data_IF_903766401356
#
_entry.id   IF_903766401356
#
_cell.length_a   1.000
_cell.length_b   1.000
_cell.length_c   1.000
_cell.angle_alpha   90.00
_cell.angle_beta   90.00
_cell.angle_gamma   90.00
#
_symmetry.space_group_name_H-M   'P 1'
#
loop_
_entity.id
_entity.type
_entity.pdbx_description
1 polymer ?
#
# COMPACT_ATOMS: atom_id res chain seq x y z
N UNK A 1 -22.64 21.08 -2.34
CA UNK A 1 -21.36 21.41 -2.54
C UNK A 1 -20.09 20.97 -2.30
N UNK A 2 -19.85 19.46 -2.14
CA UNK A 2 -19.09 18.39 -2.02
C UNK A 2 -18.92 17.42 -3.40
N UNK A 3 -20.42 17.32 -3.86
CA UNK A 3 -20.72 17.25 -5.46
C UNK A 3 -20.14 17.93 -6.39
N UNK A 4 -20.36 18.93 -6.65
CA UNK A 4 -19.77 19.52 -7.55
C UNK A 4 -18.23 20.61 -7.63
N UNK A 5 -17.78 19.98 -6.45
CA UNK A 5 -16.37 20.01 -6.03
C UNK A 5 -15.81 18.93 -7.15
N UNK A 6 -16.32 17.80 -7.16
CA UNK A 6 -15.70 16.83 -7.68
C UNK A 6 -16.29 16.56 -8.77
N UNK A 7 -17.14 17.17 -9.75
CA UNK A 7 -17.67 17.23 -10.84
C UNK A 7 -16.30 18.49 -11.55
N UNK A 8 -16.08 19.45 -10.83
CA UNK A 8 -15.31 20.79 -11.51
C UNK A 8 -13.54 19.83 -11.07
N UNK A 9 -13.22 19.02 -10.36
CA UNK A 9 -11.92 18.63 -10.33
C UNK A 9 -12.23 17.26 -11.26
N UNK A 10 -12.99 16.65 -11.63
CA UNK A 10 -13.11 15.98 -12.61
C UNK A 10 -12.74 16.61 -13.78
N UNK A 11 -13.55 17.69 -14.38
CA UNK A 11 -13.60 18.86 -15.42
C UNK A 11 -12.04 19.24 -15.72
N UNK A 12 -12.24 19.67 -14.76
CA UNK A 12 -10.53 20.51 -14.77
C UNK A 12 -9.42 19.46 -15.13
N UNK A 13 -9.45 18.97 -14.19
CA UNK A 13 -8.27 17.87 -14.21
C UNK A 13 -7.78 17.02 -15.20
N UNK A 14 -8.96 16.46 -15.06
CA UNK A 14 -8.99 14.92 -16.15
C UNK A 14 -9.24 15.61 -17.41
N UNK A 15 -10.52 15.99 -17.32
CA UNK A 15 -11.26 16.24 -19.00
C UNK A 15 -9.96 17.45 -19.95
N UNK A 16 -10.23 18.50 -18.91
CA UNK A 16 -9.18 19.80 -20.21
C UNK A 16 -8.10 19.61 -19.89
N UNK A 17 -7.30 18.63 -18.61
CA UNK A 17 -6.00 18.67 -18.31
C UNK A 17 -5.17 17.85 -19.34
N UNK A 18 -5.63 16.84 -18.78
CA UNK A 18 -5.51 15.19 -19.13
C UNK A 18 -5.88 15.23 -20.92
N UNK A 19 -6.73 14.97 -21.12
CA UNK A 19 -7.64 14.43 -22.23
C UNK A 19 -7.66 15.51 -23.35
N UNK A 20 -7.33 16.54 -23.21
CA UNK A 20 -7.98 17.75 -23.89
C UNK A 20 -6.78 18.74 -24.63
N UNK A 21 -5.96 19.01 -23.32
CA UNK A 21 -4.59 19.62 -23.78
C UNK A 21 -3.04 18.94 -23.41
N UNK A 22 -3.25 17.41 -22.80
CA UNK A 22 -2.65 16.77 -21.77
C UNK A 22 -1.90 15.75 -22.81
N UNK A 23 -2.62 15.62 -24.13
CA UNK A 23 -1.92 14.88 -24.91
C UNK A 23 -1.18 15.35 -26.32
N UNK A 24 -0.52 14.36 -26.99
CA UNK A 24 0.57 14.36 -27.95
C UNK A 24 0.76 13.78 -29.19
N UNK A 25 -0.39 13.89 -30.05
CA UNK A 25 -0.66 12.78 -31.24
C UNK A 25 -1.33 11.66 -29.78
N UNK A 26 -2.37 12.04 -29.53
CA UNK A 26 -3.39 11.01 -29.25
C UNK A 26 -3.15 10.44 -27.89
N UNK A 27 -1.75 10.28 -27.26
CA UNK A 27 -0.85 9.85 -26.51
C UNK A 27 -0.84 10.83 -24.83
N UNK A 28 -0.68 10.72 -23.89
CA UNK A 28 -0.16 11.21 -22.58
C UNK A 28 0.99 10.76 -22.18
N UNK A 29 1.86 11.74 -22.05
CA UNK A 29 3.07 11.15 -21.34
C UNK A 29 3.31 11.94 -20.11
N UNK A 30 3.21 11.02 -18.92
CA UNK A 30 3.40 11.58 -18.24
C UNK A 30 5.16 11.31 -17.17
N UNK A 31 5.47 12.10 -16.40
CA UNK A 31 6.51 11.91 -15.78
C UNK A 31 6.63 11.09 -14.74
N UNK A 32 7.65 9.65 -14.40
CA UNK A 32 7.72 9.09 -13.45
C UNK A 32 9.21 8.85 -12.64
N UNK A 33 8.65 9.50 -11.20
CA UNK A 33 9.58 9.93 -10.18
C UNK A 33 9.92 8.49 -9.47
N UNK A 34 11.39 7.75 -9.65
CA UNK A 34 11.29 6.92 -8.80
C UNK A 34 12.04 7.00 -7.68
N UNK A 35 12.63 8.05 -7.62
CA UNK A 35 12.96 9.01 -6.00
C UNK A 35 12.70 10.09 -5.48
N UNK A 36 12.67 9.89 -4.10
CA UNK A 36 11.95 11.54 -3.50
C UNK A 36 13.44 12.66 -3.63
N UNK A 37 13.61 13.68 -4.35
CA UNK A 37 14.66 14.57 -4.03
C UNK A 37 14.25 15.16 -2.81
N UNK A 38 15.47 15.05 -2.03
CA UNK A 38 14.98 16.13 -0.73
C UNK A 38 16.18 17.32 -0.80
N UNK A 39 15.64 17.79 -1.59
CA UNK A 39 16.52 20.23 -1.92
C UNK A 39 15.50 20.31 -0.25
N UNK A 40 16.33 20.99 0.44
CA UNK A 40 16.16 21.62 1.67
C UNK A 40 14.85 22.67 1.20
N UNK A 41 15.04 23.56 -0.06
CA UNK A 41 14.70 24.35 -0.56
C UNK A 41 13.07 23.83 -1.50
N UNK A 42 12.92 22.88 -1.53
CA UNK A 42 11.50 22.53 -2.38
C UNK A 42 10.82 21.04 -2.18
N UNK A 43 10.21 21.08 -1.18
CA UNK A 43 9.52 19.72 -0.99
C UNK A 43 8.47 19.26 -1.71
N UNK A 44 8.47 20.04 -3.00
CA UNK A 44 7.42 19.67 -4.66
C UNK A 44 8.34 18.65 -5.44
N UNK A 45 9.37 18.60 -5.37
CA UNK A 45 9.80 17.60 -6.59
C UNK A 45 10.10 16.32 -6.31
N UNK A 46 8.36 15.65 -6.61
CA UNK A 46 8.67 14.36 -6.90
C UNK A 46 8.78 13.27 -5.93
N UNK A 47 8.24 12.01 -6.45
CA UNK A 47 8.84 10.60 -5.58
C UNK A 47 7.88 10.50 -4.15
N UNK A 48 8.32 9.97 -3.73
CA UNK A 48 7.63 9.23 -2.31
C UNK A 48 8.54 8.54 -1.18
N UNK A 49 8.27 9.15 0.42
CA UNK A 49 8.88 8.30 1.16
C UNK A 49 9.25 6.94 1.16
N UNK A 50 8.41 6.38 0.75
CA UNK A 50 8.22 4.83 0.76
C UNK A 50 8.87 4.05 0.06
N UNK A 51 9.24 5.03 -1.08
CA UNK A 51 9.58 4.36 -2.48
C UNK A 51 9.10 3.87 -3.98
N UNK A 52 7.52 4.19 -3.49
CA UNK A 52 6.40 3.76 -4.69
C UNK A 52 6.94 5.22 -5.61
N UNK A 53 6.85 4.86 -6.91
CA UNK A 53 6.80 5.49 -8.26
C UNK A 53 5.53 6.91 -8.11
N UNK A 54 6.27 7.83 -7.73
CA UNK A 54 4.99 9.00 -8.22
C UNK A 54 5.14 9.26 -9.55
N UNK A 55 4.06 9.57 -9.97
CA UNK A 55 3.91 10.24 -11.36
C UNK A 55 3.44 11.75 -11.41
N UNK A 56 3.99 12.45 -12.34
CA UNK A 56 3.50 14.34 -12.14
C UNK A 56 3.22 14.58 -14.15
N UNK A 57 2.95 15.50 -14.38
CA UNK A 57 2.74 16.69 -15.69
C UNK A 57 2.28 15.58 -16.89
N UNK A 58 0.99 14.81 -16.42
CA UNK A 58 0.01 14.78 -15.31
C UNK A 58 0.22 13.43 -14.68
N UNK A 59 -0.42 13.67 -13.29
CA UNK A 59 -0.56 12.07 -12.66
C UNK A 59 -1.74 11.77 -12.76
N UNK A 60 -1.33 10.44 -13.62
CA UNK A 60 -1.99 8.94 -14.00
C UNK A 60 -2.22 8.18 -12.90
N UNK A 61 -1.12 8.33 -11.97
CA UNK A 61 -1.52 7.64 -11.12
C UNK A 61 -2.95 7.55 -9.81
N UNK A 62 -3.05 8.99 -10.07
CA UNK A 62 -4.46 9.27 -9.32
C UNK A 62 -5.64 9.54 -9.93
N UNK A 63 -5.94 9.13 -11.10
CA UNK A 63 -7.39 8.36 -12.08
C UNK A 63 -8.53 7.66 -10.91
N UNK A 64 -9.41 8.05 -10.75
CA UNK A 64 -10.29 7.73 -10.20
C UNK A 64 -10.46 6.09 -10.63
N UNK A 65 -10.74 4.84 -9.44
CA UNK A 65 -11.18 3.30 -9.70
C UNK A 65 -12.62 3.27 -9.70
N UNK A 66 -12.75 3.77 -8.60
CA UNK A 66 -14.24 3.36 -7.69
C UNK A 66 -15.60 3.82 -8.32
N UNK A 67 -14.96 4.98 -8.39
CA UNK A 67 -16.40 6.03 -8.58
C UNK A 67 -16.52 5.67 -10.44
N UNK A 68 -18.18 5.97 -10.74
CA UNK A 68 -18.63 5.75 -12.11
C UNK A 68 -17.90 6.80 -12.86
N UNK A 69 -17.44 8.33 -12.87
CA UNK A 69 -16.88 8.78 -13.88
C UNK A 69 -15.51 8.42 -13.85
N UNK A 70 -14.86 8.09 -12.53
CA UNK A 70 -13.55 7.49 -12.83
C UNK A 70 -13.51 6.32 -13.84
N UNK A 71 -14.37 5.28 -13.68
CA UNK A 71 -14.75 3.97 -15.09
C UNK A 71 -14.99 5.15 -16.40
N UNK A 72 -15.85 6.22 -16.66
CA UNK A 72 -15.35 6.61 -18.17
C UNK A 72 -14.04 7.22 -18.21
N UNK A 73 -13.43 7.58 -17.27
CA UNK A 73 -12.24 8.63 -17.52
C UNK A 73 -11.57 7.13 -17.89
N UNK A 74 -11.27 6.20 -17.72
CA UNK A 74 -10.57 4.89 -17.74
C UNK A 74 -10.79 4.11 -19.04
N UNK A 75 -11.87 4.85 -19.44
CA UNK A 75 -12.81 4.16 -21.00
C UNK A 75 -11.14 5.03 -22.13
N UNK A 76 -11.07 5.97 -21.95
CA UNK A 76 -10.71 6.73 -22.26
C UNK A 76 -9.11 6.22 -23.02
N UNK A 77 -8.65 5.65 -21.93
CA UNK A 77 -7.02 4.79 -21.90
C UNK A 77 -7.21 3.36 -22.96
N UNK A 78 -7.12 3.98 -24.04
CA UNK A 78 -7.34 2.44 -25.21
C UNK A 78 -6.36 1.66 -25.25
N UNK A 79 -5.78 0.42 -25.89
CA UNK A 79 -4.53 -0.08 -26.37
C UNK A 79 -4.21 0.69 -28.13
N UNK A 80 -2.92 0.22 -28.38
CA UNK A 80 -2.51 0.16 -29.79
C UNK A 80 -3.45 -0.05 -30.36
N UNK A 81 -3.47 -0.03 -31.92
CA UNK A 81 -4.41 -0.69 -32.93
C UNK A 81 -4.05 -1.62 -33.29
N UNK A 82 -5.13 -2.61 -33.25
CA UNK A 82 -5.42 -3.87 -33.06
C UNK A 82 -4.66 -4.94 -31.83
N UNK A 83 -4.34 -4.01 -31.08
CA UNK A 83 -4.15 -4.85 -29.89
C UNK A 83 -5.08 -5.03 -28.96
N UNK A 84 -5.28 -5.78 -27.59
CA UNK A 84 -5.93 -5.36 -26.46
C UNK A 84 -5.04 -5.03 -25.17
N UNK A 85 -5.79 -3.70 -24.24
CA UNK A 85 -5.61 -3.22 -23.05
C UNK A 85 -5.01 -4.45 -21.70
N UNK A 86 -3.90 -5.02 -21.26
CA UNK A 86 -3.92 -5.60 -20.06
C UNK A 86 -3.58 -4.68 -19.02
N UNK A 87 -4.16 -5.65 -17.65
CA UNK A 87 -3.39 -5.17 -16.76
C UNK A 87 -3.62 -6.55 -16.26
N UNK A 88 -2.43 -6.00 -15.04
CA UNK A 88 -1.21 -7.05 -13.96
C UNK A 88 -1.40 -6.07 -12.65
N UNK A 89 -1.68 -6.81 -11.62
CA UNK A 89 -2.02 -6.41 -10.68
C UNK A 89 -1.25 -7.03 -9.24
N UNK A 90 -0.65 -6.98 -8.21
CA UNK A 90 -0.27 -7.68 -7.06
C UNK A 90 -1.36 -8.26 -5.93
N UNK A 91 -1.81 -9.45 -6.25
CA UNK A 91 -2.75 -9.65 -5.32
C UNK A 91 -2.06 -9.96 -3.76
N UNK A 92 -2.64 -8.86 -2.91
CA UNK A 92 -2.81 -8.37 -1.35
C UNK A 92 -1.10 -8.40 -1.08
N UNK A 93 -0.09 -7.85 -1.73
CA UNK A 93 1.53 -8.47 -1.73
C UNK A 93 1.81 -7.82 -0.49
N UNK A 94 1.28 -6.57 0.39
CA UNK A 94 1.62 -6.18 1.75
C UNK A 94 1.07 -7.26 2.66
N UNK A 95 0.10 -8.05 2.48
CA UNK A 95 0.29 -9.08 4.11
C UNK A 95 0.98 -10.49 3.37
N UNK A 96 1.36 -10.84 2.13
CA UNK A 96 2.55 -11.55 1.58
C UNK A 96 3.38 -11.25 2.34
N UNK A 97 3.87 -9.92 1.75
CA UNK A 97 4.82 -9.05 3.01
C UNK A 97 4.95 -8.97 4.46
N UNK A 98 3.92 -8.90 4.96
CA UNK A 98 3.49 -9.01 6.30
C UNK A 98 4.01 -10.68 6.94
N UNK A 99 3.60 -11.73 6.60
CA UNK A 99 4.02 -13.34 6.90
C UNK A 99 5.40 -12.98 6.58
N UNK A 100 6.20 -12.85 5.42
CA UNK A 100 7.68 -12.82 5.30
C UNK A 100 8.41 -11.94 6.17
N UNK A 101 8.16 -11.24 6.18
CA UNK A 101 8.67 -10.39 7.69
C UNK A 101 8.61 -11.22 9.38
N UNK A 102 7.59 -11.51 9.64
CA UNK A 102 7.17 -12.49 10.34
C UNK A 102 7.82 -13.91 10.45
N UNK A 103 7.84 -14.71 9.49
CA UNK A 103 8.72 -15.95 9.48
C UNK A 103 10.09 -15.38 9.63
N UNK A 104 10.74 -14.57 8.80
CA UNK A 104 12.12 -14.32 9.23
C UNK A 104 12.34 -13.69 10.44
N UNK A 105 11.52 -13.47 10.78
CA UNK A 105 12.06 -12.79 13.08
C UNK A 105 11.04 -13.88 13.41
N UNK A 106 10.67 -15.00 13.26
CA UNK A 106 10.40 -16.41 14.28
C UNK A 106 9.04 -16.05 14.95
N UNK A 107 8.40 -14.95 14.39
CA UNK A 107 7.31 -14.62 15.12
C UNK A 107 6.36 -15.51 15.60
N UNK A 108 5.58 -15.31 16.57
CA UNK A 108 4.28 -16.60 17.11
C UNK A 108 3.48 -16.97 16.15
N UNK A 109 3.32 -18.37 15.42
CA UNK A 109 2.35 -18.78 14.62
C UNK A 109 2.65 -18.08 13.12
N UNK A 110 3.42 -17.36 12.89
CA UNK A 110 3.66 -16.68 11.25
C UNK A 110 3.79 -18.08 10.28
N UNK A 111 4.70 -19.22 10.84
CA UNK A 111 4.43 -20.84 10.38
C UNK A 111 2.77 -21.13 10.03
N UNK A 112 2.15 -20.90 10.49
CA UNK A 112 0.70 -21.47 10.19
C UNK A 112 0.01 -20.41 9.18
N UNK A 113 0.19 -19.33 8.89
CA UNK A 113 -0.07 -18.28 7.98
C UNK A 113 0.95 -18.46 6.66
N UNK A 114 1.89 -19.33 6.65
CA UNK A 114 2.90 -19.22 5.84
C UNK A 114 2.78 -20.96 4.90
N UNK A 115 2.01 -21.40 6.15
CA UNK A 115 1.17 -23.14 5.63
C UNK A 115 0.20 -22.84 4.61
N UNK A 116 -0.84 -21.63 4.87
CA UNK A 116 -2.27 -21.55 4.36
C UNK A 116 -1.73 -20.65 3.10
N UNK A 117 -1.13 -19.87 3.03
CA UNK A 117 -0.52 -19.35 2.07
C UNK A 117 0.21 -20.35 0.84
N UNK A 118 1.30 -21.59 1.57
CA UNK A 118 1.46 -22.33 0.27
C UNK A 118 0.30 -23.60 -0.03
N UNK A 119 -0.25 -23.89 1.06
CA UNK A 119 -1.54 -24.96 0.87
C UNK A 119 -2.69 -24.44 -0.11
N UNK A 120 -2.76 -22.84 -0.19
CA UNK A 120 -4.03 -22.66 -0.66
C UNK A 120 -3.43 -21.05 -1.39
N UNK A 121 -2.50 -20.69 -2.06
CA UNK A 121 -1.63 -19.51 -2.68
C UNK A 121 -2.61 -18.47 -3.08
N UNK A 122 -3.96 -18.93 -3.45
CA UNK A 122 -4.79 -17.55 -3.54
C UNK A 122 -5.92 -17.11 -2.49
N UNK A 123 -5.18 -17.64 -1.12
CA UNK A 123 -5.86 -17.36 -0.68
C UNK A 123 -6.00 -15.80 0.20
N UNK A 124 -7.42 -14.93 0.75
CA UNK A 124 -7.44 -13.73 0.93
C UNK A 124 -6.97 -13.87 2.51
N UNK A 125 -6.06 -12.65 2.63
CA UNK A 125 -5.44 -13.03 4.14
C UNK A 125 -6.58 -12.36 5.05
N UNK A 126 -7.27 -11.60 5.01
CA UNK A 126 -8.69 -11.49 5.59
C UNK A 126 -9.62 -12.40 5.88
N UNK A 127 -9.49 -13.02 4.65
CA UNK A 127 -10.35 -14.37 4.68
C UNK A 127 -9.83 -15.46 5.69
N UNK A 128 -8.77 -15.66 6.09
CA UNK A 128 -7.52 -16.28 6.81
C UNK A 128 -7.71 -15.63 7.74
N UNK A 129 -7.65 -14.86 8.43
CA UNK A 129 -8.11 -14.12 9.93
C UNK A 129 -9.11 -14.56 10.03
N UNK A 130 -10.37 -14.40 9.31
CA UNK A 130 -11.65 -14.45 9.67
C UNK A 130 -11.75 -16.23 10.24
N UNK A 131 -10.93 -17.13 9.32
CA UNK A 131 -10.94 -18.14 9.59
C UNK A 131 -10.21 -19.35 11.45
N UNK A 132 -9.18 -18.38 11.75
CA UNK A 132 -8.47 -18.01 12.88
C UNK A 132 -9.06 -17.32 14.05
N UNK A 133 -9.88 -16.41 13.77
CA UNK A 133 -10.60 -15.53 14.91
C UNK A 133 -11.84 -15.93 15.14
N UNK A 134 -12.83 -15.99 14.03
CA UNK A 134 -14.37 -16.41 13.74
C UNK A 134 -14.29 -14.73 14.35
N UNK A 135 -14.15 -13.41 13.77
CA UNK A 135 -14.45 -12.60 13.84
C UNK A 135 -15.11 -12.18 12.29
N UNK A 136 -15.74 -11.38 11.98
CA UNK A 136 -16.32 -11.15 10.96
C UNK A 136 -15.71 -10.52 9.77
N UNK A 137 -15.65 -10.65 9.08
CA UNK A 137 -14.74 -10.24 7.44
C UNK A 137 -14.36 -8.76 7.47
N UNK A 138 -15.10 -7.83 7.89
CA UNK A 138 -15.09 -6.25 7.99
C UNK A 138 -14.40 -6.28 9.34
N UNK A 139 -14.58 -6.72 10.78
CA UNK A 139 -13.59 -6.12 11.74
C UNK A 139 -11.98 -7.21 11.19
N UNK A 140 -11.46 -8.53 11.03
CA UNK A 140 -10.76 -8.86 10.60
C UNK A 140 -9.97 -8.17 9.63
N UNK A 141 -10.46 -7.21 8.88
CA UNK A 141 -10.33 -6.37 7.32
C UNK A 141 -9.70 -5.16 8.37
N UNK A 142 -10.40 -4.56 9.09
CA UNK A 142 -10.05 -3.50 9.72
C UNK A 142 -8.97 -3.53 10.76
N UNK A 143 -9.07 -4.98 12.11
CA UNK A 143 -7.85 -5.23 12.48
C UNK A 143 -6.52 -4.91 11.58
N UNK A 144 -6.29 -6.35 10.58
CA UNK A 144 -5.47 -6.20 9.60
C UNK A 144 -4.58 -4.76 9.14
N UNK A 145 -5.81 -3.85 8.80
CA UNK A 145 -5.12 -2.53 8.16
C UNK A 145 -4.66 -2.02 9.65
N UNK A 146 -5.38 -2.24 10.66
CA UNK A 146 -5.31 -1.09 11.80
C UNK A 146 -3.60 -1.58 12.16
N UNK A 147 -3.19 -2.63 12.38
CA UNK A 147 -1.58 -3.31 12.50
C UNK A 147 -1.01 -2.43 11.37
N UNK A 148 -1.18 -3.26 10.25
CA UNK A 148 0.20 -2.23 9.06
C UNK A 148 -0.02 -1.24 9.24
N UNK A 149 -0.80 -0.11 9.02
CA UNK A 149 -0.87 1.25 9.32
C UNK A 149 -0.54 1.81 10.77
N UNK A 150 -0.32 1.01 11.88
CA UNK A 150 -0.06 1.55 13.23
C UNK A 150 -0.87 2.59 13.32
N UNK A 151 -2.65 1.85 13.66
CA UNK A 151 -3.23 2.78 14.25
C UNK A 151 -3.72 2.22 15.67
N UNK A 152 -3.91 3.22 16.74
CA UNK A 152 -4.16 2.82 17.73
C UNK A 152 -5.34 2.51 18.06
N UNK A 153 -6.28 2.42 19.39
CA UNK A 153 -6.85 1.63 19.72
C UNK A 153 -8.04 2.42 19.22
N UNK A 154 -8.47 3.68 19.41
CA UNK A 154 -8.83 4.70 19.43
C UNK A 154 -9.86 4.86 17.18
N UNK A 155 -8.77 5.17 16.67
CA UNK A 155 -8.68 4.85 15.32
C UNK A 155 -9.19 3.68 14.89
N UNK A 156 -8.88 2.22 15.60
CA UNK A 156 -9.39 1.21 15.14
C UNK A 156 -11.04 0.95 15.68
N UNK A 157 -10.94 1.38 16.61
CA UNK A 157 -12.70 1.65 16.80
C UNK A 157 -13.77 2.53 16.19
N UNK A 158 -13.00 3.55 15.56
CA UNK A 158 -13.73 4.36 14.76
C UNK A 158 -14.13 3.97 13.18
N UNK A 159 -13.09 3.08 13.01
CA UNK A 159 -12.92 2.26 11.52
C UNK A 159 -14.03 1.40 11.54
N UNK A 160 -14.48 0.81 12.87
CA UNK A 160 -15.04 -0.62 12.95
C UNK A 160 -16.89 -0.25 13.67
N UNK A 161 -16.63 1.26 13.59
CA UNK A 161 -18.11 2.34 13.65
C UNK A 161 -18.74 1.53 15.51
N UNK A 162 -17.41 1.41 16.06
CA UNK A 162 -17.29 1.27 17.43
C UNK A 162 -17.01 2.46 18.52
N UNK A 163 -17.60 3.98 17.80
CA UNK A 163 -17.63 4.70 19.18
C UNK A 163 -18.83 5.82 18.97
N UNK A 164 -19.62 6.18 19.99
CA UNK A 164 -20.74 6.58 20.25
C UNK A 164 -20.86 8.07 19.49
N UNK A 165 -21.78 8.70 19.44
CA UNK A 165 -21.88 9.94 19.19
C UNK A 165 -20.67 10.92 19.41
N UNK A 166 -20.21 11.16 20.66
CA UNK A 166 -19.44 11.94 21.36
C UNK A 166 -18.04 11.13 20.96
N UNK A 167 -17.56 10.20 20.43
CA UNK A 167 -16.27 9.59 20.17
C UNK A 167 -15.77 9.00 21.43
N UNK A 168 -17.23 8.40 22.03
CA UNK A 168 -16.19 7.61 23.14
C UNK A 168 -16.51 5.80 22.68
N UNK A 169 -15.76 4.86 23.26
CA UNK A 169 -15.87 3.48 22.97
C UNK A 169 -17.59 2.81 23.01
N UNK A 170 -17.76 2.23 22.90
CA UNK A 170 -19.13 1.41 23.06
C UNK A 170 -18.51 0.44 23.80
N UNK A 171 -19.63 0.30 24.86
CA UNK A 171 -19.07 -0.64 26.10
C UNK A 171 -19.99 -1.54 25.48
N UNK A 172 -19.51 -2.98 26.17
CA UNK A 172 -20.29 -4.36 26.23
C UNK A 172 -19.61 -5.34 27.52
N UNK A 173 -20.56 -6.07 27.90
CA UNK A 173 -20.26 -7.17 28.69
C UNK A 173 -19.22 -7.84 28.28
N UNK A 174 -18.11 -8.18 28.84
CA UNK A 174 -16.62 -9.26 28.76
C UNK A 174 -17.54 -10.83 28.83
N UNK A 175 -17.60 -11.69 28.05
CA UNK A 175 -17.89 -12.79 27.86
C UNK A 175 -17.47 -13.20 29.41
N UNK A 176 -16.36 -13.41 29.73
CA UNK A 176 -16.08 -14.60 31.12
C UNK A 176 -16.55 -13.79 32.38
N UNK A 177 -16.30 -12.14 32.30
CA UNK A 177 -16.44 -11.66 33.76
C UNK A 177 -17.34 -10.97 33.86
N UNK A 178 -17.78 -10.65 33.17
CA UNK A 178 -19.55 -9.84 33.02
C UNK A 178 -19.18 -8.59 32.91
N UNK A 179 -17.64 -7.75 33.22
CA UNK A 179 -17.33 -6.47 33.48
C UNK A 179 -17.71 -5.92 32.02
N UNK A 180 -18.05 -4.53 32.21
CA UNK A 180 -18.17 -3.20 30.76
C UNK A 180 -16.88 -3.19 30.22
N UNK A 181 -16.21 -3.14 29.06
CA UNK A 181 -15.20 -3.54 28.46
C UNK A 181 -15.90 -2.76 26.97
N UNK A 182 -14.55 -2.16 26.49
CA UNK A 182 -15.08 -1.35 24.84
C UNK A 182 -14.83 -2.61 24.14
N UNK A 183 -15.60 -2.37 23.21
CA UNK A 183 -16.32 -3.54 22.19
C UNK A 183 -15.19 -3.48 21.43
N UNK A 184 -13.86 -2.61 21.14
CA UNK A 184 -12.88 -2.88 20.22
C UNK A 184 -11.92 -3.48 20.77
N UNK A 185 -11.57 -3.97 22.33
CA UNK A 185 -10.80 -4.38 23.05
C UNK A 185 -11.21 -5.87 23.21
N UNK A 186 -12.16 -5.88 22.76
CA UNK A 186 -12.22 -7.70 22.71
C UNK A 186 -12.47 -8.53 21.29
N UNK A 187 -12.29 -7.19 20.49
CA UNK A 187 -12.26 -7.35 18.88
C UNK A 187 -10.50 -7.72 18.81
N UNK A 188 -9.55 -7.02 19.71
CA UNK A 188 -8.38 -6.51 19.31
C UNK A 188 -7.76 -8.29 19.81
N UNK A 189 -8.06 -8.13 20.93
CA UNK A 189 -7.72 -9.32 22.15
C UNK A 189 -8.16 -10.60 21.32
N UNK A 190 -8.87 -11.23 20.70
CA UNK A 190 -9.36 -12.42 20.00
C UNK A 190 -8.72 -11.75 18.47
N UNK A 191 -8.47 -10.88 18.33
CA UNK A 191 -7.35 -10.73 16.73
C UNK A 191 -5.82 -11.09 17.20
N UNK A 192 -5.43 -10.54 18.59
CA UNK A 192 -4.18 -10.71 18.97
C UNK A 192 -3.18 -11.77 19.35
N UNK A 193 -4.48 -12.77 19.82
CA UNK A 193 -4.63 -14.32 20.70
C UNK A 193 -4.33 -14.85 19.59
N UNK A 194 -5.27 -15.36 18.12
CA UNK A 194 -4.86 -15.63 17.19
C UNK A 194 -4.12 -15.42 16.10
N UNK A 195 -3.88 -14.05 16.08
CA UNK A 195 -2.27 -13.76 15.33
C UNK A 195 -1.64 -13.13 15.58
N UNK A 196 -1.13 -14.00 16.51
CA UNK A 196 0.05 -13.12 17.22
C UNK A 196 1.43 -12.28 16.52
N UNK A 197 1.41 -12.98 15.29
CA UNK A 197 3.18 -12.83 14.59
C UNK A 197 2.86 -10.86 14.08
N UNK A 198 1.14 -10.72 14.10
CA UNK A 198 1.51 -9.44 13.17
C UNK A 198 1.16 -8.25 14.48
N UNK A 199 1.16 -8.04 15.68
CA UNK A 199 1.52 -7.62 16.72
C UNK A 199 3.13 -7.82 16.92
N UNK A 200 3.41 -9.05 17.35
CA UNK A 200 4.79 -9.10 17.42
C UNK A 200 5.86 -8.33 16.37
N UNK A 201 5.32 -8.64 15.11
CA UNK A 201 6.32 -8.11 13.78
C UNK A 201 6.82 -6.49 14.17
N UNK A 202 5.09 -5.74 14.14
CA UNK A 202 4.57 -4.38 14.58
C UNK A 202 5.79 -3.66 15.54
N UNK A 203 5.84 -4.28 16.76
CA UNK A 203 6.61 -4.28 17.37
C UNK A 203 8.17 -3.94 17.28
N UNK A 204 8.99 -5.37 16.63
CA UNK A 204 9.81 -5.40 15.92
C UNK A 204 10.45 -4.58 15.41
N UNK A 205 9.32 -3.88 14.27
CA UNK A 205 9.93 -2.99 13.37
C UNK A 205 9.91 -1.54 14.10
N UNK A 206 9.07 -1.48 14.70
CA UNK A 206 9.06 -0.10 15.94
C UNK A 206 10.09 -0.05 16.84
N UNK A 207 10.34 -1.17 17.52
CA UNK A 207 11.92 -0.87 18.16
C UNK A 207 12.91 -0.68 17.64
N UNK A 208 13.15 -1.24 16.08
CA UNK A 208 14.73 -1.32 15.40
C UNK A 208 14.60 0.07 14.36
N UNK A 209 12.95 0.61 14.26
CA UNK A 209 12.91 2.30 14.15
C UNK A 209 13.65 2.63 14.77
N UNK A 210 13.04 2.70 16.46
CA UNK A 210 13.64 3.76 17.59
C UNK A 210 14.71 3.56 17.69
N UNK A 211 15.51 2.30 17.78
CA UNK A 211 17.16 2.09 17.79
C UNK A 211 17.98 2.71 16.77
N UNK A 212 17.40 2.31 15.61
CA UNK A 212 18.82 2.67 14.44
C UNK A 212 18.47 3.66 13.60
N UNK A 213 16.81 4.41 13.65
CA UNK A 213 16.43 5.52 13.06
C UNK A 213 16.23 4.65 11.58
N UNK A 214 16.03 3.55 11.10
CA UNK A 214 15.64 3.25 10.03
C UNK A 214 14.80 1.46 10.20
N UNK A 215 14.10 0.79 9.19
CA UNK A 215 13.82 0.04 9.19
C UNK A 215 14.25 -0.52 7.57
N UNK A 216 14.10 -1.81 6.95
CA UNK A 216 14.99 -2.10 5.40
C UNK A 216 13.89 -3.02 5.41
N UNK A 217 13.94 -2.75 3.63
CA UNK A 217 12.78 -3.43 2.61
C UNK A 217 13.43 -4.70 2.31
N UNK A 218 13.31 -5.85 2.12
CA UNK A 218 13.47 -7.22 1.51
C UNK A 218 15.04 -6.97 0.87
N UNK A 219 15.11 -6.23 -0.10
CA UNK A 219 16.13 -5.56 -0.89
C UNK A 219 17.41 -4.90 -0.08
N UNK A 220 16.72 -4.43 1.12
CA UNK A 220 17.91 -4.05 1.92
C UNK A 220 18.08 -2.33 2.00
N UNK A 221 17.02 -1.65 1.37
CA UNK A 221 16.82 -0.36 1.07
C UNK A 221 16.43 0.16 2.53
N UNK A 222 16.83 1.20 2.66
CA UNK A 222 16.27 2.33 4.15
C UNK A 222 15.27 3.05 4.16
N UNK A 223 13.98 3.17 5.07
CA UNK A 223 13.06 3.39 5.26
C UNK A 223 13.70 4.11 6.66
N UNK A 224 13.77 5.38 6.89
CA UNK A 224 14.36 6.28 7.66
C UNK A 224 13.26 6.84 8.42
N UNK A 225 14.06 7.14 9.99
CA UNK A 225 13.02 8.00 10.72
C UNK A 225 13.52 9.03 11.52
N UNK A 226 14.11 10.74 10.53
CA UNK A 226 14.98 11.23 10.98
C UNK A 226 15.11 12.50 12.11
N UNK A 227 13.14 12.26 12.37
CA UNK A 227 12.53 13.21 12.95
C UNK A 227 12.52 13.30 14.62
N UNK A 228 12.46 13.91 15.72
CA UNK A 228 12.13 13.37 16.89
C UNK A 228 10.81 14.50 17.26
N UNK A 229 10.37 13.83 18.71
CA UNK A 229 9.55 14.37 19.35
C UNK A 229 9.51 14.10 20.75
N UNK A 230 8.60 15.17 21.67
CA UNK A 230 8.86 15.24 23.14
C UNK A 230 8.41 13.08 23.39
N UNK A 231 9.10 12.71 24.67
CA UNK A 231 8.92 11.20 25.14
C UNK A 231 7.28 11.56 25.83
N UNK A 232 7.31 12.32 26.40
CA UNK A 232 6.07 12.69 27.39
C UNK A 232 5.31 14.00 26.33
N UNK A 233 3.94 13.99 26.41
CA UNK A 233 3.29 15.24 26.03
C UNK A 233 1.77 14.58 26.36
N UNK A 234 1.27 16.05 26.97
CA UNK A 234 0.10 15.77 27.27
C UNK A 234 -0.83 16.13 25.81
N UNK A 235 -1.73 15.19 25.48
CA UNK A 235 -2.62 15.76 23.97
C UNK A 235 -3.96 16.24 24.56
N UNK A 236 -4.10 16.53 25.54
CA UNK A 236 -5.07 17.49 26.26
C UNK A 236 -5.13 18.28 26.00
N UNK A 237 -5.43 19.25 24.86
CA UNK A 237 -5.74 20.54 24.78
C UNK A 237 -4.46 21.51 23.43
N UNK A 238 -3.23 20.63 23.38
CA UNK A 238 -2.04 21.24 22.90
C UNK A 238 -2.26 21.08 21.29
N UNK A 239 -2.73 19.87 20.84
CA UNK A 239 -2.69 18.75 19.64
C UNK A 239 -1.02 18.17 19.70
N UNK A 240 -1.22 17.54 18.58
CA UNK A 240 0.26 16.60 18.44
C UNK A 240 1.36 17.82 18.47
N UNK A 241 2.52 17.46 19.34
CA UNK A 241 3.86 18.28 19.07
C UNK A 241 4.50 17.65 17.60
N UNK A 242 4.60 18.75 16.91
CA UNK A 242 5.42 18.97 15.90
C UNK A 242 7.11 18.25 15.75
N UNK A 243 6.94 17.56 15.25
CA UNK A 243 8.23 16.67 14.87
C UNK A 243 9.47 17.59 13.90
N UNK A 244 10.52 17.48 14.77
CA UNK A 244 11.83 18.38 14.34
C UNK A 244 12.82 17.23 14.16
N UNK A 245 14.28 17.74 13.70
CA UNK A 245 15.28 16.71 13.17
C UNK A 245 16.45 17.09 14.98
N UNK A 246 17.00 16.19 15.37
CA UNK A 246 17.59 15.87 16.67
C UNK A 246 18.11 17.17 17.25
N UNK A 247 18.67 17.75 16.50
CA UNK A 247 19.27 19.16 17.43
C UNK A 247 18.27 20.04 17.70
N UNK A 248 17.17 20.50 16.51
CA UNK A 248 16.20 21.43 16.60
C UNK A 248 15.50 21.15 17.87
N UNK A 249 15.07 19.31 18.03
CA UNK A 249 14.12 18.67 18.79
C UNK A 249 14.82 18.68 20.14
N UNK A 250 16.56 18.99 20.57
CA UNK A 250 16.70 18.96 22.01
C UNK A 250 16.96 20.66 22.30
N UNK A 251 17.05 21.61 21.44
CA UNK A 251 16.76 22.71 21.62
C UNK A 251 15.23 22.91 22.13
N UNK A 252 14.10 22.94 21.67
CA UNK A 252 12.71 22.66 21.75
C UNK A 252 12.07 22.03 22.98
N UNK A 253 11.96 20.70 22.94
CA UNK A 253 11.59 19.80 23.94
C UNK A 253 12.73 19.29 24.70
N UNK A 254 14.06 19.86 25.47
CA UNK A 254 15.33 19.33 25.97
C UNK A 254 15.49 17.88 25.74
N UNK A 255 16.33 17.28 26.29
CA UNK A 255 16.75 15.54 27.18
C UNK A 255 15.77 14.52 26.61
N UNK A 256 14.58 14.94 26.81
CA UNK A 256 13.37 13.79 26.61
C UNK A 256 12.47 14.09 25.33
N UNK A 257 13.45 13.38 24.71
CA UNK A 257 12.72 13.17 23.14
C UNK A 257 13.14 11.34 22.94
N UNK A 258 12.15 11.33 21.92
CA UNK A 258 12.11 10.06 21.20
C UNK A 258 11.81 10.27 19.74
N UNK A 259 12.35 8.81 18.97
CA UNK A 259 11.74 9.52 17.18
C UNK A 259 10.83 9.72 17.13
N UNK A 260 9.99 10.04 16.58
CA UNK A 260 8.88 10.76 16.09
C UNK A 260 8.32 9.19 14.75
N UNK A 261 6.82 9.21 15.14
CA UNK A 261 6.21 8.15 14.44
C UNK A 261 6.94 6.52 13.98
N UNK A 262 7.37 5.79 14.72
CA UNK A 262 8.38 4.97 14.79
C UNK A 262 7.04 3.75 14.68
N UNK A 263 5.62 3.90 15.28
CA UNK A 263 4.42 3.15 15.00
C UNK A 263 4.49 2.49 13.27
N UNK A 264 4.76 3.35 12.69
CA UNK A 264 4.85 3.80 10.92
C UNK A 264 5.78 2.65 10.69
N UNK A 265 6.62 1.98 11.31
CA UNK A 265 7.52 1.06 11.00
C UNK A 265 7.50 -0.15 10.10
N UNK A 266 6.45 -0.78 10.66
CA UNK A 266 6.00 -1.62 9.48
C UNK A 266 6.10 -1.68 8.14
N UNK A 267 4.36 -0.51 8.37
CA UNK A 267 4.13 -0.23 7.04
C UNK A 267 5.12 0.67 6.26
N UNK A 268 6.06 1.51 6.61
CA UNK A 268 7.45 1.61 5.79
C UNK A 268 8.31 0.88 5.54
N UNK A 269 8.14 -0.82 6.24
CA UNK A 269 9.04 -1.98 5.31
C UNK A 269 7.88 -2.26 4.12
N UNK A 270 6.57 -2.67 5.03
CA UNK A 270 5.69 -3.42 4.12
C UNK A 270 6.10 -2.47 2.34
N UNK A 271 5.18 -1.36 2.58
CA UNK A 271 5.25 -0.63 1.16
C UNK A 271 6.41 -0.08 0.51
N UNK A 272 7.67 -0.06 1.08
CA UNK A 272 8.92 -0.04 0.60
C UNK A 272 9.53 -1.25 -0.13
N UNK A 273 8.98 -2.12 0.19
CA UNK A 273 9.10 -3.44 -0.45
C UNK A 273 8.17 -3.83 -1.47
N UNK A 274 6.93 -3.62 -1.30
CA UNK A 274 6.08 -3.39 -2.20
C UNK A 274 6.46 -2.37 -3.85
N UNK A 275 7.15 -1.50 -3.40
CA UNK A 275 7.63 -0.52 -4.10
C UNK A 275 9.01 -1.10 -5.13
N UNK A 276 9.82 -1.84 -4.43
CA UNK A 276 10.71 -2.28 -4.65
C UNK A 276 10.51 -3.59 -5.74
N UNK A 277 9.24 -4.39 -5.08
CA UNK A 277 8.98 -5.09 -6.21
C UNK A 277 8.74 -4.94 -7.18
N UNK A 278 7.50 -4.08 -7.54
CA UNK A 278 6.95 -3.39 -8.68
C UNK A 278 8.65 -2.79 -9.78
N UNK A 279 9.34 -2.36 -9.18
CA UNK A 279 10.75 -1.68 -9.82
C UNK A 279 11.75 -2.99 -10.34
N UNK A 280 12.08 -3.71 -9.58
CA UNK A 280 12.12 -5.12 -9.78
C UNK A 280 11.71 -5.59 -11.34
N UNK A 281 10.45 -6.05 -11.18
CA UNK A 281 9.89 -6.25 -11.70
C UNK A 281 9.64 -6.11 -13.33
N UNK A 282 10.05 -4.36 -13.22
CA UNK A 282 9.65 -3.33 -14.44
C UNK A 282 11.38 -3.73 -14.60
N UNK A 283 12.16 -3.90 -14.42
CA UNK A 283 14.00 -3.97 -14.79
C UNK A 283 13.89 -5.40 -15.17
N UNK A 284 13.19 -6.50 -14.71
CA UNK A 284 13.20 -7.60 -14.82
C UNK A 284 12.56 -7.84 -16.32
N UNK A 285 11.46 -7.67 -16.61
CA UNK A 285 10.63 -7.12 -18.10
C UNK A 285 11.19 -7.00 -19.34
N UNK A 286 12.36 -5.52 -18.70
CA UNK A 286 13.36 -4.98 -20.03
C UNK A 286 14.46 -6.03 -19.80
N UNK A 287 15.08 -6.47 -19.27
CA UNK A 287 16.55 -7.53 -19.38
C UNK A 287 15.63 -8.48 -20.09
N UNK A 288 14.33 -9.35 -19.90
CA UNK A 288 14.23 -10.07 -20.60
C UNK A 288 13.98 -9.61 -22.23
N UNK A 289 14.19 -8.36 -22.19
CA UNK A 289 13.57 -8.13 -23.80
C UNK A 289 11.99 -8.69 -24.52
N UNK A 290 11.47 -8.15 -23.66
CA UNK A 290 9.69 -8.25 -23.85
C UNK A 290 8.99 -7.41 -24.81
N UNK A 291 9.66 -6.24 -24.48
CA UNK A 291 9.16 -4.87 -24.44
C UNK A 291 10.15 -4.20 -25.99
N UNK A 292 10.11 -4.33 -27.08
CA UNK A 292 10.34 -4.11 -28.17
C UNK A 292 9.61 -3.21 -29.09
N UNK A 293 10.62 -1.97 -29.19
CA UNK A 293 9.66 -1.44 -31.09
C UNK A 293 8.98 -2.02 -31.61
N UNK A 294 8.13 -1.40 -32.38
CA UNK A 294 7.47 -1.97 -33.14
C UNK A 294 6.66 -3.21 -33.33
N UNK A 295 6.29 -3.01 -31.70
CA UNK A 295 5.20 -4.24 -31.32
C UNK A 295 4.16 -3.83 -30.74
N UNK A 296 3.11 -4.84 -30.66
CA UNK A 296 1.80 -4.53 -29.71
C UNK A 296 1.94 -4.48 -28.46
N UNK A 297 3.02 -5.47 -28.00
CA UNK A 297 3.11 -5.97 -26.61
C UNK A 297 3.97 -4.65 -26.20
N UNK A 298 3.34 -3.73 -25.10
CA UNK A 298 3.55 -2.67 -24.43
C UNK A 298 4.04 -2.70 -22.98
N UNK A 299 4.52 -1.83 -22.48
CA UNK A 299 3.71 -1.13 -20.86
C UNK A 299 3.80 0.28 -21.45
N UNK A 300 2.66 0.61 -20.90
CA UNK A 300 1.94 1.98 -20.75
C UNK A 300 2.04 2.70 -19.79
N UNK A 301 2.01 2.30 -18.64
CA UNK A 301 1.71 3.00 -17.35
C UNK A 301 1.77 1.80 -16.10
N UNK A 302 2.49 2.72 -15.08
CA UNK A 302 2.73 2.09 -13.78
C UNK A 302 1.29 2.25 -12.57
N UNK A 303 0.50 2.13 -11.70
CA UNK A 303 -0.45 2.64 -11.33
C UNK A 303 -0.31 1.67 -9.80
N UNK A 304 0.78 1.99 -8.65
CA UNK A 304 0.91 1.73 -7.12
C UNK A 304 1.57 0.12 -7.47
N UNK A 305 1.18 -0.92 -7.34
CA UNK A 305 1.47 -2.06 -7.51
C UNK A 305 0.61 -2.86 -8.91
N UNK A 306 0.06 -1.93 -9.97
CA UNK A 306 -0.19 -2.30 -11.31
C UNK A 306 0.35 -1.79 -12.18
N UNK A 307 0.77 -2.67 -13.38
CA UNK A 307 1.24 -2.55 -14.66
C UNK A 307 0.05 -2.84 -15.30
N UNK A 308 0.37 -1.92 -16.67
CA UNK A 308 -0.41 -1.70 -17.76
C UNK A 308 -0.12 -1.69 -19.13
N UNK A 309 -0.63 -2.06 -19.94
CA UNK A 309 -0.55 -1.80 -21.50
C UNK A 309 -1.22 -2.82 -22.87
N UNK A 310 -0.54 -2.68 -23.64
CA UNK A 310 -1.10 -3.28 -24.65
C UNK A 310 -0.60 -4.45 -24.94
N UNK A 311 -1.29 -5.49 -25.17
CA UNK A 311 -0.75 -6.97 -26.18
C UNK A 311 -1.40 -7.46 -27.17
N UNK A 312 -0.79 -8.21 -28.01
CA UNK A 312 -0.99 -8.62 -29.12
C UNK A 312 -2.64 -9.90 -28.72
N UNK A 313 -3.38 -9.63 -29.16
CA UNK A 313 -4.79 -10.57 -28.98
C UNK A 313 -4.77 -11.83 -29.07
N UNK A 314 -3.72 -12.24 -30.48
CA UNK A 314 -3.25 -13.96 -30.31
C UNK A 314 -2.50 -14.42 -30.09
N UNK A 315 -1.79 -15.82 -29.93
CA UNK A 315 -0.76 -16.06 -28.89
C UNK A 315 0.08 -15.34 -28.58
N UNK A 316 1.08 -14.76 -29.89
CA UNK A 316 2.34 -13.41 -28.89
C UNK A 316 1.66 -13.25 -27.77
N UNK A 317 0.58 -12.22 -27.57
CA UNK A 317 0.04 -11.76 -26.57
C UNK A 317 -0.06 -12.55 -25.24
N UNK A 318 -0.79 -13.97 -25.34
CA UNK A 318 -0.72 -14.72 -24.66
C UNK A 318 0.22 -15.01 -23.67
N UNK A 319 1.55 -15.62 -24.64
CA UNK A 319 2.84 -16.04 -24.21
C UNK A 319 3.33 -14.86 -23.38
N UNK A 320 3.38 -13.06 -23.66
CA UNK A 320 3.58 -12.00 -23.56
C UNK A 320 3.36 -12.09 -21.96
N UNK A 321 2.00 -11.87 -22.00
CA UNK A 321 1.22 -11.76 -20.20
C UNK A 321 2.14 -12.71 -19.50
N UNK A 322 1.93 -14.07 -19.91
CA UNK A 322 2.75 -15.17 -19.24
C UNK A 322 3.63 -14.78 -18.44
N UNK A 323 4.86 -14.90 -19.77
CA UNK A 323 6.21 -14.23 -19.07
C UNK A 323 6.55 -12.96 -18.16
N UNK A 324 5.29 -12.07 -18.93
CA UNK A 324 4.85 -10.45 -17.35
C UNK A 324 4.57 -11.03 -16.27
N UNK A 325 4.06 -11.91 -15.95
CA UNK A 325 3.17 -12.66 -14.62
C UNK A 325 4.50 -12.93 -14.37
N UNK A 326 4.76 -14.00 -14.94
CA UNK A 326 6.07 -14.88 -13.69
C UNK A 326 7.44 -14.02 -13.60
N UNK A 327 7.77 -12.98 -14.41
CA UNK A 327 8.69 -11.93 -14.20
C UNK A 327 7.96 -10.88 -12.99
N UNK A 328 7.00 -10.53 -12.53
CA UNK A 328 6.32 -10.22 -11.52
C UNK A 328 6.41 -10.85 -10.11
N UNK A 329 5.28 -12.23 -10.74
CA UNK A 329 5.86 -13.59 -9.33
C UNK A 329 7.49 -13.76 -8.61
N UNK A 330 7.91 -13.22 -9.38
CA UNK A 330 9.57 -13.79 -9.42
C UNK A 330 10.17 -12.64 -8.83
N UNK A 331 9.92 -11.32 -8.97
CA UNK A 331 10.71 -10.53 -9.01
C UNK A 331 11.44 -10.24 -7.40
N UNK A 332 11.05 -10.71 -6.29
CA UNK A 332 11.57 -10.61 -4.94
C UNK A 332 11.30 -11.98 -4.48
N UNK A 333 12.17 -12.96 -3.76
CA UNK A 333 11.96 -14.44 -3.29
C UNK A 333 11.35 -13.87 -1.66
N UNK A 334 9.82 -14.14 -1.68
CA UNK A 334 9.17 -13.81 -0.26
C UNK A 334 9.29 -15.49 0.34
N UNK A 335 8.84 -15.17 1.66
CA UNK A 335 8.90 -16.98 2.24
C UNK A 335 7.27 -17.65 1.70
N UNK A 336 6.07 -16.85 1.33
CA UNK A 336 4.90 -17.05 0.66
C UNK A 336 5.11 -16.76 -0.90
N UNK A 337 4.09 -17.51 -1.54
CA UNK A 337 3.89 -17.25 -2.85
C UNK A 337 3.52 -15.39 -3.49
N UNK A 338 4.20 -15.06 -4.31
CA UNK A 338 3.68 -13.87 -4.65
C UNK A 338 2.71 -14.14 -5.67
N UNK A 339 1.47 -13.76 -5.89
CA UNK A 339 0.62 -13.72 -6.77
C UNK A 339 0.18 -12.06 -7.55
N UNK A 340 0.13 -12.72 -9.40
CA UNK A 340 -0.50 -11.41 -9.94
C UNK A 340 -1.80 -11.87 -10.56
N UNK A 341 -2.44 -10.95 -10.44
CA UNK A 341 -4.27 -11.06 -10.65
C UNK A 341 -3.81 -10.52 -12.51
N UNK A 342 -4.53 -10.85 -13.33
CA UNK A 342 -4.75 -9.99 -14.55
C UNK A 342 -6.24 -10.17 -15.62
N UNK A 343 -6.31 -9.39 -16.00
CA UNK A 343 -6.99 -8.62 -17.25
C UNK A 343 -7.12 -8.42 -18.28
N UNK A 344 -7.18 -8.76 -19.51
CA UNK A 344 -7.50 -7.91 -20.65
C UNK A 344 -8.80 -7.01 -21.08
N UNK A 345 -8.63 -6.30 -21.87
CA UNK A 345 -10.13 -5.49 -22.37
C UNK A 345 -10.30 -5.12 -23.26
N UNK A 346 -11.05 -4.17 -23.92
CA UNK A 346 -10.40 -3.17 -24.95
C UNK A 346 -10.11 -1.43 -24.69
N UNK A 347 -10.16 -1.47 -23.35
CA UNK A 347 -9.74 -0.21 -22.39
C UNK A 347 -9.51 -0.60 -21.13
N UNK A 348 -8.83 0.29 -20.44
CA UNK A 348 -8.23 0.34 -19.07
C UNK A 348 -9.48 0.00 -18.03
N UNK A 349 -10.84 0.60 -17.97
CA UNK A 349 -11.67 0.08 -17.49
C UNK A 349 -12.16 -1.36 -17.69
N UNK A 350 -12.06 -1.95 -19.10
CA UNK A 350 -12.46 -3.52 -19.26
C UNK A 350 -11.64 -4.30 -18.59
N UNK A 351 -10.07 -3.89 -18.44
CA UNK A 351 -9.22 -4.93 -18.20
C UNK A 351 -8.98 -5.04 -16.63
N UNK A 352 -10.19 -4.97 -15.63
CA UNK A 352 -10.18 -4.67 -14.05
C UNK A 352 -11.10 -5.86 -14.06
#
# INVERSE_FOLDING_TARGET
AMEARQYETLKNTFVDGYVLNGHVNGRIHAQFHPLKHVDEENDDEGGTVTGRLSSSNPNLQNIPRRTKVGKMLRELFIPEEGAVWWSKDYSQYEFRALVHYAIKAKCTGADVAQRMYREKPKTDFHQMVVELTDLIRDDAKNCNFAIVYGAGRWKTALMMNLLDAQGKFIAVPHPETGNLVAAVDLKLEKYHTKVPFAKEIANIASEQAAKKGFVRTVLGRRGRFPFWEPKYWDYKGNGKPEAYLRERALEVYGPQIRRAQTHKALNKSLQGTNADEIKQALVNIWEAGLLKDDSLNTLAITVHDENNGSADPGESGRKFLSQVQELMETAIPLEVPVLVDGKTGRNWAEAK
#
